data_IF_761798692995
#
_entry.id   IF_761798692995
#
_cell.length_a   1.000
_cell.length_b   1.000
_cell.length_c   1.000
_cell.angle_alpha   90.00
_cell.angle_beta   90.00
_cell.angle_gamma   90.00
#
_symmetry.space_group_name_H-M   'P 1'
#
loop_
_entity.id
_entity.type
_entity.pdbx_description
1 polymer ?
#
# COMPACT_ATOMS: atom_id res chain seq x y z
N UNK A 1 38.08 42.15 37.36
CA UNK A 1 36.36 42.21 36.68
C UNK A 1 35.70 41.67 35.79
N UNK A 2 34.81 40.59 36.37
CA UNK A 2 34.69 39.16 35.50
C UNK A 2 33.39 39.48 34.81
N UNK A 3 33.54 38.80 33.58
CA UNK A 3 32.59 39.44 32.93
C UNK A 3 31.91 37.77 32.13
N UNK A 4 30.61 37.35 33.06
CA UNK A 4 30.27 36.11 33.00
C UNK A 4 29.13 36.26 31.02
N UNK A 5 29.23 35.72 30.49
CA UNK A 5 28.63 35.63 29.37
C UNK A 5 27.66 33.99 29.48
N UNK A 6 26.54 34.47 29.50
CA UNK A 6 25.49 33.46 29.90
C UNK A 6 24.67 33.16 28.45
N UNK A 7 25.66 32.19 27.59
CA UNK A 7 24.70 31.83 26.80
C UNK A 7 24.08 31.12 26.92
N UNK A 8 22.48 31.54 26.49
CA UNK A 8 21.13 30.60 26.39
C UNK A 8 21.65 29.39 25.72
N UNK A 9 21.71 28.42 25.78
CA UNK A 9 21.50 27.16 25.01
C UNK A 9 19.75 27.24 24.64
N UNK A 10 19.54 27.72 23.09
CA UNK A 10 17.72 27.45 23.26
C UNK A 10 18.21 25.78 22.77
N UNK A 11 17.97 25.30 23.63
CA UNK A 11 17.61 23.57 23.30
C UNK A 11 16.20 23.42 22.67
N UNK A 12 16.26 23.77 21.27
CA UNK A 12 15.42 23.30 20.19
C UNK A 12 14.84 21.99 20.84
N UNK A 13 13.97 21.38 20.98
CA UNK A 13 13.63 21.00 21.67
C UNK A 13 12.32 20.24 20.40
N UNK A 14 13.27 19.59 19.44
CA UNK A 14 12.34 19.43 18.32
C UNK A 14 11.63 17.86 18.97
N UNK A 15 9.71 18.37 19.19
CA UNK A 15 9.34 17.58 19.13
C UNK A 15 8.49 16.93 17.87
N UNK A 16 9.62 15.91 17.76
CA UNK A 16 9.23 15.13 16.65
C UNK A 16 7.92 14.60 16.84
N UNK A 17 7.30 14.18 16.28
CA UNK A 17 5.42 14.07 16.11
C UNK A 17 5.54 12.55 15.96
N UNK A 18 5.33 12.04 16.57
CA UNK A 18 5.51 10.44 16.61
C UNK A 18 4.45 9.74 15.68
N UNK A 19 3.48 10.35 14.68
CA UNK A 19 3.27 10.11 13.97
C UNK A 19 3.41 10.05 12.34
N UNK A 20 4.42 10.82 11.95
CA UNK A 20 5.11 10.48 10.62
C UNK A 20 6.25 9.75 10.73
N UNK A 21 5.70 9.18 9.55
CA UNK A 21 7.00 7.94 8.60
C UNK A 21 7.77 9.10 8.61
N UNK A 22 9.31 8.39 8.90
CA UNK A 22 10.08 9.41 8.54
C UNK A 22 10.68 8.86 6.92
N UNK A 23 10.32 10.10 6.45
CA UNK A 23 10.74 10.51 5.08
C UNK A 23 12.11 9.66 4.34
N UNK A 24 12.97 9.11 4.99
CA UNK A 24 14.22 8.43 4.65
C UNK A 24 13.76 6.77 4.15
N UNK A 25 12.23 6.82 4.58
CA UNK A 25 11.26 5.16 4.09
C UNK A 25 10.54 5.51 2.81
N UNK A 26 10.44 6.81 2.13
CA UNK A 26 9.50 6.90 1.29
C UNK A 26 10.06 7.36 0.03
N UNK A 27 9.98 6.52 -0.96
CA UNK A 27 10.28 6.73 -2.39
C UNK A 27 9.82 7.10 -3.37
N UNK A 28 9.39 8.34 -4.27
CA UNK A 28 8.60 9.15 -5.42
C UNK A 28 9.68 8.31 -6.57
N UNK A 29 8.89 7.80 -7.54
CA UNK A 29 8.85 7.95 -8.99
C UNK A 29 7.92 8.29 -10.09
N UNK A 30 7.79 9.57 -10.84
CA UNK A 30 6.59 9.89 -11.10
C UNK A 30 5.48 10.00 -10.61
N UNK A 31 4.36 9.42 -10.86
CA UNK A 31 3.29 9.22 -9.87
C UNK A 31 3.23 8.05 -8.85
N UNK A 32 4.14 7.41 -8.89
CA UNK A 32 4.26 6.32 -7.72
C UNK A 32 4.64 6.58 -6.78
N UNK A 33 4.52 6.05 -5.67
CA UNK A 33 5.05 6.91 -3.77
C UNK A 33 5.24 4.87 -3.55
N UNK A 34 6.44 4.67 -3.02
CA UNK A 34 6.54 3.84 -2.39
C UNK A 34 7.30 3.71 -1.05
N UNK A 35 6.35 3.27 0.19
CA UNK A 35 6.90 3.50 1.49
C UNK A 35 7.32 1.77 2.03
N UNK A 36 8.46 1.93 2.36
CA UNK A 36 9.02 0.81 2.79
C UNK A 36 8.73 0.27 4.72
N UNK A 37 7.65 -0.49 5.16
CA UNK A 37 7.28 -0.35 6.15
C UNK A 37 8.36 -1.19 6.97
N UNK A 38 8.42 -2.48 6.20
CA UNK A 38 9.65 -3.10 6.50
C UNK A 38 10.01 -3.95 5.53
N UNK A 39 11.22 -4.54 6.10
CA UNK A 39 11.88 -5.43 4.96
C UNK A 39 11.38 -6.65 4.40
N UNK A 40 9.47 -6.63 4.85
CA UNK A 40 9.22 -7.72 3.91
C UNK A 40 7.64 -7.13 3.86
N UNK A 41 7.58 -5.61 3.95
CA UNK A 41 6.54 -4.42 3.76
C UNK A 41 6.45 -3.87 3.14
N UNK A 42 6.23 -3.85 1.64
CA UNK A 42 6.09 -2.27 1.34
C UNK A 42 4.64 -2.00 0.67
N UNK A 43 4.25 -0.84 0.75
CA UNK A 43 3.38 0.18 0.39
C UNK A 43 3.35 0.65 -0.91
N UNK A 44 2.44 0.66 -1.91
CA UNK A 44 2.21 1.00 -3.53
C UNK A 44 1.03 1.38 -3.24
N UNK A 45 1.51 3.09 -3.57
CA UNK A 45 0.71 4.10 -4.11
C UNK A 45 0.95 4.61 -5.50
N UNK A 46 0.03 5.29 -6.21
CA UNK A 46 -0.06 5.82 -7.58
C UNK A 46 -1.00 6.49 -7.56
N UNK A 47 -0.79 7.53 -8.17
CA UNK A 47 -1.79 9.20 -7.96
C UNK A 47 -1.75 10.08 -9.46
N UNK A 48 -2.62 9.87 -10.12
CA UNK A 48 -2.54 10.95 -11.67
C UNK A 48 -2.41 12.79 -10.89
N UNK A 49 -2.52 12.66 -10.07
CA UNK A 49 -2.33 14.10 -9.17
C UNK A 49 -0.96 13.99 -8.63
N UNK A 50 -0.37 13.21 -8.35
CA UNK A 50 0.69 12.96 -7.23
C UNK A 50 -0.20 13.48 -5.76
N UNK A 51 -1.47 13.53 -5.51
CA UNK A 51 -1.72 13.45 -4.19
C UNK A 51 -1.65 11.89 -3.75
N UNK A 52 -1.05 12.15 -2.58
CA UNK A 52 -0.98 10.79 -2.04
C UNK A 52 -1.75 10.68 -0.44
N UNK A 53 -1.93 9.40 0.05
CA UNK A 53 -3.16 9.51 1.19
C UNK A 53 -2.10 8.98 2.69
N UNK A 54 -1.74 9.93 3.38
CA UNK A 54 -1.53 9.16 4.67
C UNK A 54 -2.34 9.25 5.64
N UNK A 55 -3.64 9.50 5.26
CA UNK A 55 -4.67 9.33 6.26
C UNK A 55 -4.90 7.68 7.04
N UNK A 56 -5.38 7.39 7.96
CA UNK A 56 -6.10 6.17 8.56
C UNK A 56 -6.67 6.02 7.49
N UNK A 57 -6.85 4.78 7.32
CA UNK A 57 -8.04 3.92 6.70
C UNK A 57 -8.65 3.02 7.75
N UNK A 58 -10.25 2.36 6.91
CA UNK A 58 -10.67 1.20 7.84
C UNK A 58 -9.80 -0.10 7.77
N UNK A 59 -8.91 -0.03 6.69
CA UNK A 59 -8.00 -1.52 6.74
C UNK A 59 -6.63 -1.29 7.43
N UNK A 60 -6.16 0.34 7.33
CA UNK A 60 -5.00 0.17 7.71
C UNK A 60 -5.06 1.49 8.95
N UNK A 61 -4.98 1.44 10.33
CA UNK A 61 -5.12 2.14 11.28
C UNK A 61 -3.72 3.39 11.48
N UNK A 62 -2.57 2.28 11.45
CA UNK A 62 -0.95 2.82 11.86
C UNK A 62 -0.40 2.26 10.41
N UNK A 63 0.72 3.02 9.79
CA UNK A 63 1.35 2.66 9.13
C UNK A 63 3.05 3.12 9.57
N UNK A 64 3.21 3.45 10.76
CA UNK A 64 4.27 3.12 11.84
C UNK A 64 4.71 1.86 12.13
N UNK A 65 5.14 0.65 11.43
CA UNK A 65 5.12 -1.03 12.60
C UNK A 65 6.44 -0.82 12.84
N UNK A 66 7.46 0.04 12.79
CA UNK A 66 8.50 -0.19 13.45
C UNK A 66 9.04 1.26 14.02
N UNK A 67 10.09 0.95 14.58
CA UNK A 67 10.45 2.54 15.54
C UNK A 67 11.76 3.11 14.73
N UNK A 68 12.37 1.87 14.05
CA UNK A 68 13.27 2.53 13.74
C UNK A 68 13.26 2.20 11.56
N UNK A 69 14.04 2.78 11.37
CA UNK A 69 13.27 2.60 9.19
C UNK A 69 14.02 1.43 9.24
N UNK A 70 13.45 0.73 8.10
CA UNK A 70 14.11 -0.67 7.87
C UNK A 70 14.99 0.01 6.71
N UNK A 71 16.02 -1.35 6.75
CA UNK A 71 17.45 -1.36 5.80
C UNK A 71 16.55 -1.87 4.37
N UNK A 72 17.06 -0.92 3.35
CA UNK A 72 16.69 -1.19 1.69
C UNK A 72 17.36 -0.57 1.51
N UNK A 73 18.05 -0.77 0.09
CA UNK A 73 18.89 0.34 -1.13
C UNK A 73 17.91 0.27 -2.24
N UNK A 74 17.68 1.55 -2.73
CA UNK A 74 17.19 1.85 -3.96
C UNK A 74 17.90 2.67 -4.61
N UNK A 75 17.83 2.26 -5.86
CA UNK A 75 18.54 2.42 -7.24
C UNK A 75 17.94 2.79 -8.37
N UNK A 76 18.40 4.00 -9.41
CA UNK A 76 17.50 4.33 -10.55
C UNK A 76 18.49 4.24 -11.56
N UNK A 77 18.54 3.57 -12.87
CA UNK A 77 19.11 3.76 -13.68
C UNK A 77 17.86 4.41 -14.79
N UNK A 78 18.24 4.46 -16.11
CA UNK A 78 17.43 4.99 -17.26
C UNK A 78 16.48 4.79 -17.55
N UNK A 79 16.16 3.54 -17.26
CA UNK A 79 14.58 2.40 -17.60
C UNK A 79 14.10 2.41 -16.46
N UNK A 80 14.65 1.59 -15.14
CA UNK A 80 13.74 1.31 -14.20
C UNK A 80 14.47 2.12 -12.49
N UNK A 81 13.35 1.86 -11.50
CA UNK A 81 13.72 2.41 -10.53
C UNK A 81 13.49 0.66 -9.85
N UNK A 82 14.67 0.31 -8.63
CA UNK A 82 14.86 -0.59 -8.35
C UNK A 82 15.02 -0.45 -6.75
N UNK A 83 14.46 -1.07 -5.92
CA UNK A 83 14.16 -1.22 -4.18
C UNK A 83 14.60 -2.79 -3.85
N UNK A 84 15.67 -2.74 -3.08
CA UNK A 84 16.10 -4.16 -3.13
C UNK A 84 15.92 -3.77 -1.29
N UNK A 85 15.20 -4.94 -0.57
CA UNK A 85 15.62 -5.41 1.05
C UNK A 85 16.13 -6.68 1.21
N UNK A 86 16.19 -7.12 2.64
CA UNK A 86 16.52 -8.39 2.81
C UNK A 86 15.47 -9.72 1.45
N UNK A 87 14.56 -9.77 1.59
CA UNK A 87 13.04 -10.07 1.42
C UNK A 87 12.23 -10.12 0.05
N UNK A 88 12.24 -8.46 -0.30
CA UNK A 88 11.48 -7.73 -1.61
C UNK A 88 12.32 -7.39 -2.26
N UNK A 89 12.79 -7.63 -3.46
CA UNK A 89 13.00 -7.17 -4.52
C UNK A 89 12.23 -6.10 -5.37
N UNK A 90 11.50 -5.09 -5.73
CA UNK A 90 11.11 -4.10 -6.51
C UNK A 90 11.20 -3.72 -7.49
N UNK A 91 10.94 -4.11 -8.52
CA UNK A 91 11.21 -3.13 -10.24
C UNK A 91 10.19 -2.32 -10.59
N UNK A 92 10.17 -1.20 -11.17
CA UNK A 92 9.33 -1.12 -11.31
C UNK A 92 9.81 0.15 -12.46
N UNK A 93 8.88 0.20 -14.18
CA UNK A 93 9.44 0.87 -15.09
C UNK A 93 8.95 2.51 -15.09
N UNK A 94 10.62 2.91 -15.04
CA UNK A 94 10.06 4.92 -15.04
C UNK A 94 9.81 5.57 -15.83
N UNK A 95 9.24 6.41 -15.84
CA UNK A 95 8.47 7.49 -16.65
C UNK A 95 7.02 6.88 -17.82
N UNK A 96 6.83 5.92 -16.54
CA UNK A 96 5.52 5.27 -17.52
C UNK A 96 4.00 6.35 -16.54
N UNK A 97 3.33 6.86 -17.48
CA UNK A 97 1.77 7.55 -17.02
C UNK A 97 0.88 6.94 -16.89
N UNK A 98 1.31 5.31 -16.59
CA UNK A 98 -0.20 4.30 -16.05
C UNK A 98 0.18 4.02 -14.85
N UNK A 99 -1.12 3.52 -14.21
CA UNK A 99 -0.70 2.99 -12.87
C UNK A 99 -0.29 1.93 -12.79
N UNK A 100 -0.53 1.27 -11.68
CA UNK A 100 0.60 -0.43 -11.60
C UNK A 100 -0.40 -1.21 -12.23
N UNK A 101 0.22 -1.98 -13.10
CA UNK A 101 0.22 -3.26 -14.02
C UNK A 101 1.36 -3.91 -14.31
N UNK A 102 0.52 -5.64 -14.78
CA UNK A 102 1.50 -6.15 -15.06
C UNK A 102 2.93 -5.93 -15.98
N UNK A 103 2.67 -5.23 -16.45
CA UNK A 103 3.74 -4.66 -17.08
C UNK A 103 4.70 -3.71 -16.78
N UNK A 104 4.48 -2.21 -15.52
CA UNK A 104 5.44 -1.76 -15.03
C UNK A 104 5.44 -2.00 -13.52
N UNK A 105 5.30 -2.96 -12.80
CA UNK A 105 5.72 -3.45 -11.89
C UNK A 105 5.51 -4.78 -11.47
N UNK A 106 7.13 -5.64 -11.21
CA UNK A 106 7.28 -6.58 -10.71
C UNK A 106 8.00 -6.50 -9.22
N UNK A 107 7.74 -7.62 -8.50
CA UNK A 107 8.25 -8.08 -6.90
C UNK A 107 8.92 -9.27 -6.89
N UNK A 108 9.68 -9.73 -6.15
CA UNK A 108 10.33 -10.93 -6.19
C UNK A 108 10.56 -10.94 -4.66
N UNK A 109 10.06 -11.67 -4.12
CA UNK A 109 9.98 -12.18 -2.73
C UNK A 109 10.32 -13.44 -2.60
N UNK A 110 11.56 -13.34 -1.53
CA UNK A 110 12.65 -14.81 -1.36
C UNK A 110 12.04 -15.26 0.13
N UNK A 111 11.42 -16.51 0.23
CA UNK A 111 10.36 -17.02 0.83
C UNK A 111 11.04 -17.53 1.81
N UNK A 112 11.58 -17.28 3.17
CA UNK A 112 12.08 -18.38 3.94
C UNK A 112 11.68 -19.82 4.63
N UNK A 113 12.00 -20.50 3.94
CA UNK A 113 11.63 -22.44 4.30
C UNK A 113 12.57 -22.93 3.51
N UNK A 114 12.68 -24.50 4.24
CA UNK A 114 13.42 -25.12 3.60
C UNK A 114 14.42 -25.52 2.31
N UNK A 115 13.93 -24.91 1.77
CA UNK A 115 14.42 -24.52 -0.14
C UNK A 115 14.65 -23.22 -0.35
N UNK A 116 14.35 -22.31 0.35
CA UNK A 116 14.63 -21.04 0.11
C UNK A 116 13.94 -20.69 -1.69
N UNK A 117 12.69 -20.48 -1.49
CA UNK A 117 11.69 -20.71 -2.58
C UNK A 117 11.85 -18.82 -3.14
N UNK A 118 11.31 -18.41 -4.58
CA UNK A 118 11.25 -17.38 -5.00
C UNK A 118 10.46 -17.25 -5.76
N UNK A 119 9.60 -15.98 -5.28
CA UNK A 119 8.52 -16.08 -5.57
C UNK A 119 8.24 -14.61 -6.58
N UNK A 120 7.48 -14.53 -7.45
CA UNK A 120 7.78 -13.57 -8.43
C UNK A 120 5.87 -13.14 -8.62
N UNK A 121 5.68 -11.69 -7.88
CA UNK A 121 4.26 -11.14 -8.35
C UNK A 121 4.47 -10.16 -9.13
N UNK A 122 3.31 -9.80 -9.78
CA UNK A 122 3.10 -8.86 -10.71
C UNK A 122 1.87 -8.26 -10.62
N UNK A 123 1.59 -7.40 -10.77
CA UNK A 123 0.70 -6.27 -10.44
C UNK A 123 -0.68 -6.69 -11.76
N UNK A 124 -0.85 -8.03 -11.97
CA UNK A 124 -2.24 -8.48 -12.62
C UNK A 124 -4.00 -8.20 -11.51
N UNK A 125 -4.46 -7.15 -12.08
CA UNK A 125 -5.59 -7.02 -11.36
C UNK A 125 -6.37 -8.16 -10.72
N UNK A 126 -6.67 -8.43 -9.72
CA UNK A 126 -7.43 -8.91 -9.20
C UNK A 126 -6.58 -10.19 -8.68
N UNK A 127 -5.65 -10.19 -8.63
CA UNK A 127 -5.10 -11.36 -8.01
C UNK A 127 -4.60 -11.54 -6.63
N UNK A 128 -5.45 -10.97 -5.67
CA UNK A 128 -5.17 -10.58 -4.50
C UNK A 128 -5.88 -12.53 -3.93
N UNK A 129 -6.31 -13.05 -4.55
CA UNK A 129 -6.57 -14.51 -4.24
C UNK A 129 -5.58 -15.74 -4.72
N UNK A 130 -4.50 -15.35 -5.08
CA UNK A 130 -3.27 -16.49 -5.80
C UNK A 130 -2.68 -16.48 -4.70
N UNK A 131 -3.31 -18.25 -4.26
CA UNK A 131 -2.27 -19.40 -3.39
C UNK A 131 -3.24 -18.23 -1.68
N UNK A 132 -3.77 -17.87 -1.38
CA UNK A 132 -4.44 -17.17 -0.67
C UNK A 132 -5.33 -18.05 0.27
N UNK A 133 -4.82 -18.04 1.59
CA UNK A 133 -5.71 -18.76 2.52
C UNK A 133 -7.23 -18.36 3.01
N UNK A 134 -7.84 -17.43 1.92
CA UNK A 134 -8.69 -17.13 1.82
C UNK A 134 -9.37 -15.91 3.26
N UNK A 135 -10.35 -15.33 3.44
CA UNK A 135 -10.28 -14.69 4.70
C UNK A 135 -11.73 -14.49 5.41
N UNK A 136 -12.58 -13.76 5.64
CA UNK A 136 -13.67 -13.41 6.31
C UNK A 136 -14.97 -12.48 5.21
N UNK A 137 -16.45 -12.73 5.42
CA UNK A 137 -17.25 -12.43 5.04
C UNK A 137 -17.48 -11.53 5.94
N UNK A 138 -17.80 -10.18 6.05
CA UNK A 138 -18.38 -9.14 6.95
C UNK A 138 -19.74 -9.54 8.14
N UNK A 139 -20.64 -9.79 7.33
CA UNK A 139 -21.94 -10.34 7.99
C UNK A 139 -22.38 -11.74 7.69
N UNK A 140 -22.80 -12.52 8.07
CA UNK A 140 -23.84 -13.69 8.35
C UNK A 140 -25.16 -13.67 8.15
N UNK A 141 -25.68 -12.66 8.48
CA UNK A 141 -26.90 -11.86 8.23
C UNK A 141 -27.91 -12.45 7.05
N UNK A 142 -29.22 -13.03 6.95
CA UNK A 142 -29.96 -13.77 5.80
C UNK A 142 -29.02 -14.79 5.60
N UNK A 143 -28.02 -15.40 5.89
CA UNK A 143 -27.00 -16.84 5.18
C UNK A 143 -28.17 -17.48 5.78
N UNK A 144 -28.96 -18.57 5.15
CA UNK A 144 -29.14 -19.72 5.08
C UNK A 144 -28.40 -20.87 4.64
N UNK A 145 -27.13 -20.69 3.87
CA UNK A 145 -26.94 -21.45 3.39
C UNK A 145 -26.02 -22.55 4.29
N UNK A 146 -25.87 -23.90 4.53
CA UNK A 146 -25.19 -24.98 4.84
C UNK A 146 -23.44 -24.73 4.39
N UNK A 147 -23.30 -23.97 3.66
CA UNK A 147 -21.86 -23.61 2.62
C UNK A 147 -21.69 -22.44 2.31
N UNK A 148 -20.55 -21.57 3.32
CA UNK A 148 -20.30 -20.41 3.20
C UNK A 148 -19.55 -20.00 1.90
N UNK A 149 -19.09 -19.84 1.04
CA UNK A 149 -18.05 -19.58 0.00
C UNK A 149 -17.19 -18.24 0.49
N UNK A 150 -15.81 -18.66 0.85
CA UNK A 150 -14.91 -17.62 1.37
C UNK A 150 -13.81 -17.25 0.33
N UNK A 151 -14.23 -17.92 -0.89
CA UNK A 151 -13.39 -17.02 -1.98
C UNK A 151 -14.44 -16.20 -3.16
N UNK A 152 -13.44 -15.03 -2.51
CA UNK A 152 -14.68 -13.88 -3.14
C UNK A 152 -15.01 -13.79 -4.85
N UNK A 153 -14.32 -14.66 -5.69
CA UNK A 153 -14.61 -14.72 -6.85
C UNK A 153 -15.74 -16.04 -7.32
N UNK A 154 -15.99 -16.53 -6.13
CA UNK A 154 -17.09 -17.75 -6.50
C UNK A 154 -18.34 -17.28 -5.44
N UNK A 155 -18.07 -16.26 -4.83
CA UNK A 155 -19.20 -15.31 -3.76
C UNK A 155 -20.61 -14.86 -4.67
N UNK A 156 -21.48 -15.73 -4.05
CA UNK A 156 -22.72 -15.08 -5.27
C UNK A 156 -23.59 -13.84 -4.51
N UNK A 157 -23.12 -13.73 -3.43
CA UNK A 157 -23.66 -12.67 -2.85
C UNK A 157 -22.68 -11.20 -1.98
N UNK A 158 -23.16 -10.41 -3.37
CA UNK A 158 -22.07 -8.99 -2.72
C UNK A 158 -22.39 -8.65 -1.82
N UNK A 159 -23.48 -8.50 -0.83
CA UNK A 159 -23.70 -8.13 0.07
C UNK A 159 -23.22 -8.55 1.43
N UNK A 160 -22.16 -9.50 1.10
CA UNK A 160 -21.56 -10.27 2.43
C UNK A 160 -20.33 -10.00 2.58
N UNK A 161 -19.81 -8.42 1.10
CA UNK A 161 -18.37 -8.14 1.81
C UNK A 161 -16.93 -8.60 2.10
N UNK A 162 -17.02 -9.63 1.00
CA UNK A 162 -15.92 -10.81 0.70
C UNK A 162 -14.78 -10.30 1.08
N UNK A 163 -13.68 -10.42 1.70
CA UNK A 163 -12.56 -10.25 1.80
C UNK A 163 -11.57 -11.22 1.87
N UNK A 164 -10.58 -11.37 1.24
CA UNK A 164 -9.13 -12.36 1.22
C UNK A 164 -8.65 -11.87 2.33
N UNK A 165 -7.40 -12.90 2.69
CA UNK A 165 -7.02 -13.16 4.09
C UNK A 165 -5.53 -12.15 3.72
N UNK A 166 -4.59 -12.13 4.75
CA UNK A 166 -3.43 -11.47 5.03
C UNK A 166 -2.32 -13.07 4.90
N UNK A 167 -3.00 -13.92 4.43
CA UNK A 167 -2.13 -15.07 4.61
C UNK A 167 -2.11 -15.70 3.56
N UNK A 168 -1.16 -16.59 2.50
CA UNK A 168 -0.94 -17.07 0.95
C UNK A 168 0.16 -18.38 1.41
N UNK A 169 -0.37 -19.76 0.51
CA UNK A 169 0.72 -20.54 0.07
C UNK A 169 1.76 -20.22 -0.31
N UNK A 170 1.93 -18.58 -1.36
CA UNK A 170 2.48 -18.54 -2.33
C UNK A 170 3.80 -17.56 -1.43
N UNK A 171 3.99 -17.70 -0.09
CA UNK A 171 4.37 -16.41 1.09
C UNK A 171 4.45 -15.39 1.12
N UNK A 172 3.60 -14.75 -0.37
CA UNK A 172 3.18 -13.16 -0.10
C UNK A 172 1.33 -12.93 0.08
N UNK A 173 1.07 -12.04 0.68
CA UNK A 173 -0.63 -11.44 0.24
C UNK A 173 -0.38 -10.07 -0.28
N UNK A 174 -1.34 -9.84 -1.04
CA UNK A 174 -2.06 -8.48 -1.41
C UNK A 174 -2.99 -7.89 -0.65
N UNK A 175 -2.79 -6.47 0.15
CA UNK A 175 -4.23 -5.87 0.15
C UNK A 175 -4.01 -5.00 -0.34
N UNK A 176 -5.61 -4.57 -0.78
CA UNK A 176 -5.82 -3.64 -1.74
C UNK A 176 -7.12 -2.54 -0.84
N UNK A 177 -6.33 -1.45 -0.62
CA UNK A 177 -7.09 -0.52 0.29
C UNK A 177 -7.43 0.41 -0.87
N UNK A 178 -7.77 0.79 -1.75
CA UNK A 178 -7.65 2.01 -2.73
C UNK A 178 -9.40 2.41 -2.64
N UNK A 179 -10.30 1.43 -2.42
CA UNK A 179 -11.85 1.94 -2.24
C UNK A 179 -12.40 1.82 -1.16
N UNK A 180 -11.43 1.80 0.03
CA UNK A 180 -11.56 1.36 1.48
C UNK A 180 -11.81 3.17 2.36
N UNK A 181 -12.66 3.27 2.88
CA UNK A 181 -13.42 4.84 3.60
C UNK A 181 -11.69 4.89 4.33
N UNK A 182 -11.60 6.54 4.90
CA UNK A 182 -10.57 7.23 5.36
C UNK A 182 -11.26 7.62 7.03
N UNK A 183 -10.15 7.69 7.64
CA UNK A 183 -10.65 8.27 9.16
C UNK A 183 -10.25 9.84 9.65
N UNK A 184 -11.05 10.33 9.83
CA UNK A 184 -10.48 12.37 9.55
C UNK A 184 -9.94 12.46 10.92
N UNK A 185 -9.95 11.53 11.75
CA UNK A 185 -9.74 11.93 13.51
C UNK A 185 -10.44 13.06 13.99
N UNK A 186 -12.32 13.35 13.62
CA UNK A 186 -13.34 14.33 13.85
C UNK A 186 -13.65 13.47 15.43
N UNK A 187 -12.75 14.15 16.68
CA UNK A 187 -13.38 13.88 17.87
C UNK A 187 -14.38 13.51 18.45
N UNK A 188 -15.73 14.00 17.54
CA UNK A 188 -16.83 13.89 17.65
C UNK A 188 -17.25 12.73 17.06
N UNK A 189 -16.88 12.49 15.91
CA UNK A 189 -17.01 10.89 14.84
C UNK A 189 -15.91 11.15 13.94
N UNK A 190 -15.22 10.38 14.50
CA UNK A 190 -14.32 10.50 14.13
C UNK A 190 -13.61 9.22 13.08
N UNK A 191 -14.43 9.24 11.99
CA UNK A 191 -14.94 7.72 11.02
C UNK A 191 -15.13 7.25 9.75
N UNK A 192 -15.46 9.16 9.70
CA UNK A 192 -16.50 9.26 8.10
C UNK A 192 -15.95 10.57 7.84
N UNK A 193 -14.87 9.91 6.75
CA UNK A 193 -15.06 11.10 5.65
C UNK A 193 -15.08 10.55 4.06
N UNK A 194 -15.76 11.41 3.61
CA UNK A 194 -16.15 11.33 1.92
C UNK A 194 -15.13 11.76 1.39
N UNK A 195 -14.32 10.18 0.54
CA UNK A 195 -13.12 11.27 0.01
C UNK A 195 -13.50 11.83 -1.19
N UNK A 196 -12.79 12.82 -1.31
CA UNK A 196 -12.55 14.16 -2.14
C UNK A 196 -11.34 13.60 -3.05
N UNK A 197 -11.25 13.31 -4.26
CA UNK A 197 -10.01 12.85 -5.23
C UNK A 197 -10.51 14.22 -6.46
N UNK A 198 -9.44 15.01 -6.58
CA UNK A 198 -9.40 15.68 -7.40
C UNK A 198 -9.78 14.60 -9.30
N UNK A 199 -10.64 14.76 -9.82
CA UNK A 199 -11.23 13.68 -10.56
C UNK A 199 -10.07 13.67 -11.90
N UNK A 200 -9.75 12.22 -11.78
CA UNK A 200 -8.52 11.96 -12.68
C UNK A 200 -8.56 12.18 -14.18
N UNK A 201 -7.71 12.57 -14.96
CA UNK A 201 -7.68 13.10 -16.18
C UNK A 201 -8.28 11.70 -16.90
N UNK A 202 -9.59 12.02 -17.80
CA UNK A 202 -10.09 10.91 -18.28
C UNK A 202 -9.24 9.80 -19.69
N UNK A 203 -7.85 11.06 -20.04
CA UNK A 203 -7.28 10.57 -21.04
C UNK A 203 -6.38 9.45 -20.38
N UNK A 204 -5.83 9.70 -19.31
CA UNK A 204 -4.75 8.73 -18.65
C UNK A 204 -5.29 7.57 -18.32
N UNK A 205 -7.06 7.51 -18.77
CA UNK A 205 -7.38 6.41 -18.18
C UNK A 205 -7.56 5.29 -18.78
N UNK A 206 -8.44 6.22 -20.01
CA UNK A 206 -8.30 5.72 -21.53
C UNK A 206 -7.59 4.88 -22.16
N UNK A 207 -5.86 5.11 -21.97
CA UNK A 207 -4.87 4.69 -22.30
C UNK A 207 -4.61 3.22 -22.13
N UNK A 208 -4.85 2.58 -20.56
CA UNK A 208 -5.23 1.12 -20.25
C UNK A 208 -6.53 0.79 -21.02
N UNK A 209 -6.59 -0.54 -21.41
CA UNK A 209 -7.49 -1.24 -21.25
C UNK A 209 -8.87 -1.73 -20.48
N UNK A 210 -9.82 -1.78 -20.81
CA UNK A 210 -10.85 -1.60 -19.63
C UNK A 210 -10.32 -3.13 -18.65
N UNK A 211 -10.34 -3.96 -18.78
CA UNK A 211 -9.29 -5.08 -18.42
C UNK A 211 -8.37 -5.01 -17.60
N UNK A 212 -7.40 -3.97 -17.99
CA UNK A 212 -5.97 -3.73 -17.47
C UNK A 212 -6.16 -2.55 -16.35
N UNK A 213 -7.27 -1.92 -16.31
CA UNK A 213 -7.29 -1.06 -15.00
C UNK A 213 -7.21 -1.43 -13.71
N UNK A 214 -6.20 -0.95 -12.97
CA UNK A 214 -6.41 -0.97 -11.56
C UNK A 214 -7.43 0.03 -10.80
N UNK A 215 -6.78 1.16 -11.03
CA UNK A 215 -6.90 2.39 -10.38
C UNK A 215 -7.35 3.49 -10.89
N UNK A 216 -8.48 4.08 -11.41
CA UNK A 216 -9.49 4.60 -12.53
C UNK A 216 -10.16 6.12 -11.61
N UNK A 217 -10.61 5.96 -10.52
CA UNK A 217 -11.04 6.90 -9.81
C UNK A 217 -13.14 7.21 -10.33
N UNK A 218 -13.58 6.36 -10.13
CA UNK A 218 -15.33 6.28 -10.15
C UNK A 218 -15.81 5.28 -11.14
N UNK A 219 -16.00 4.17 -11.40
CA UNK A 219 -17.66 4.43 -10.90
C UNK A 219 -18.16 3.44 -9.61
#
# INVERSE_FOLDING_TARGET
MLLVFCTFLLAVTATENPLLLTSASIIYEGQARFTILSTQLIRLEWSSTKEFVDEKTWLVQSRQIQLTPPSFNATRNDTHLRIDTNFVTLEYLRNTATTFSQHNIRVTVRVIGSKGEIVVWNAIPGEEYDGNLLGTLRTLDGSRDSKLELDCRNQPRDDLHCTYGVISRRGYALIDDTHRPQLDDDSRWSWIINKQYSPPDPSLCQIVSIEERRNCGLS
#
